data_IF_653882015690
#
_entry.id   IF_653882015690
#
_cell.length_a   1.000
_cell.length_b   1.000
_cell.length_c   1.000
_cell.angle_alpha   90.00
_cell.angle_beta   90.00
_cell.angle_gamma   90.00
#
_symmetry.space_group_name_H-M   'P 1'
#
loop_
_entity.id
_entity.type
_entity.pdbx_description
1 polymer ?
#
# COMPACT_ATOMS: atom_id res chain seq x y z
N UNK A 1 -3.32 -5.44 37.92
CA UNK A 1 -3.01 -4.85 36.94
C UNK A 1 -3.91 -3.78 36.91
N UNK A 2 -3.28 -2.14 37.39
CA UNK A 2 -4.40 -1.30 37.69
C UNK A 2 -5.34 -0.44 36.58
N UNK A 3 -6.53 -0.44 36.57
CA UNK A 3 -7.11 -0.04 35.10
C UNK A 3 -6.73 1.27 34.59
N UNK A 4 -5.83 1.67 35.52
CA UNK A 4 -5.23 3.02 34.35
C UNK A 4 -3.87 2.70 33.79
N UNK A 5 -3.21 1.22 33.97
CA UNK A 5 -2.23 1.39 33.51
C UNK A 5 -3.22 0.94 31.90
N UNK A 6 -3.77 -0.36 32.38
CA UNK A 6 -4.79 -0.54 30.27
C UNK A 6 -5.27 0.49 29.69
N UNK A 7 -5.60 1.71 30.32
CA UNK A 7 -5.99 2.32 30.08
C UNK A 7 -4.86 3.51 28.85
N UNK A 8 -3.62 3.61 29.72
CA UNK A 8 -2.53 3.85 29.01
C UNK A 8 -2.36 2.89 27.92
N UNK A 9 -2.54 2.08 28.56
CA UNK A 9 -1.58 1.05 26.98
C UNK A 9 -2.50 0.87 25.76
N UNK A 10 -3.42 1.12 26.07
CA UNK A 10 -4.67 1.04 24.75
C UNK A 10 -4.62 3.01 24.41
N UNK A 11 -4.82 3.53 24.51
CA UNK A 11 -4.34 5.12 24.56
C UNK A 11 -2.91 4.94 23.44
N UNK A 12 -1.49 4.39 24.00
CA UNK A 12 -0.71 3.85 23.00
C UNK A 12 -0.95 3.52 21.78
N UNK A 13 -1.34 2.11 21.92
CA UNK A 13 -1.79 0.87 20.66
C UNK A 13 -2.48 2.07 20.00
N UNK A 14 -3.80 3.11 20.24
CA UNK A 14 -4.08 3.69 19.29
C UNK A 14 -2.59 4.47 18.38
N UNK A 15 -2.30 5.15 19.01
CA UNK A 15 -1.17 6.19 18.34
C UNK A 15 -0.49 4.96 17.52
N UNK A 16 0.50 3.95 18.13
CA UNK A 16 1.07 2.73 17.20
C UNK A 16 0.33 2.67 16.60
N UNK A 17 -0.68 1.83 16.08
CA UNK A 17 -1.21 1.63 14.75
C UNK A 17 -1.34 3.13 13.68
N UNK A 18 -1.32 4.00 13.83
CA UNK A 18 -1.14 4.95 13.26
C UNK A 18 -0.06 5.11 12.11
N UNK A 19 0.99 5.15 13.65
CA UNK A 19 2.68 5.28 12.90
C UNK A 19 3.13 3.70 12.35
N UNK A 20 2.34 2.94 12.78
CA UNK A 20 2.51 1.58 11.64
C UNK A 20 2.18 1.90 10.05
N UNK A 21 0.74 2.56 10.26
CA UNK A 21 0.00 2.96 8.68
C UNK A 21 1.17 3.75 7.78
N UNK A 22 1.67 4.62 9.05
CA UNK A 22 2.75 5.77 8.45
C UNK A 22 4.24 4.69 7.50
N UNK A 23 4.60 3.81 8.25
CA UNK A 23 5.62 3.02 8.31
C UNK A 23 5.62 2.44 6.86
N UNK A 24 3.96 1.91 6.61
CA UNK A 24 4.05 0.89 5.51
C UNK A 24 3.95 1.27 4.34
N UNK A 25 3.21 2.61 4.43
CA UNK A 25 2.91 3.75 3.31
C UNK A 25 4.17 3.87 3.03
N UNK A 26 5.32 4.51 4.18
CA UNK A 26 6.77 4.75 3.48
C UNK A 26 7.52 3.38 2.20
N UNK A 27 7.37 1.98 3.37
CA UNK A 27 7.82 1.41 2.54
C UNK A 27 6.88 1.04 1.48
N UNK A 28 5.84 1.13 1.06
CA UNK A 28 5.32 1.21 -0.27
C UNK A 28 5.43 2.31 -1.63
N UNK A 29 6.11 3.65 -0.90
CA UNK A 29 6.81 4.65 -1.40
C UNK A 29 8.29 3.96 -2.05
N UNK A 30 8.94 3.74 -0.89
CA UNK A 30 10.07 2.99 -1.28
C UNK A 30 10.27 1.71 -2.42
N UNK A 31 9.40 0.63 -2.14
CA UNK A 31 8.78 -0.09 -3.48
C UNK A 31 8.64 0.29 -4.43
N UNK A 32 7.98 1.26 -4.60
CA UNK A 32 7.78 2.14 -5.97
C UNK A 32 8.78 3.09 -6.54
N UNK A 33 9.76 3.50 -5.69
CA UNK A 33 10.73 4.38 -6.26
C UNK A 33 11.47 3.38 -6.80
N UNK A 34 11.97 2.26 -6.33
CA UNK A 34 12.94 1.17 -6.21
C UNK A 34 12.62 0.05 -7.47
N UNK A 35 11.43 0.05 -7.87
CA UNK A 35 10.77 -0.77 -9.09
C UNK A 35 10.72 0.51 -9.69
N UNK A 36 10.23 1.85 -9.71
CA UNK A 36 10.58 2.53 -10.56
C UNK A 36 11.63 2.62 -11.76
N UNK A 37 13.02 3.01 -10.93
CA UNK A 37 13.99 3.01 -11.53
C UNK A 37 14.89 1.84 -11.72
N UNK A 38 14.28 0.76 -11.45
CA UNK A 38 14.41 -0.68 -12.00
C UNK A 38 14.02 -0.91 -13.45
N UNK A 39 12.54 -0.65 -13.73
CA UNK A 39 12.06 -0.49 -14.40
C UNK A 39 11.94 0.71 -15.49
N UNK A 40 13.25 2.26 -15.01
CA UNK A 40 13.50 2.60 -16.04
C UNK A 40 15.15 2.22 -16.85
N UNK A 41 15.78 1.38 -16.12
CA UNK A 41 16.91 0.58 -15.98
C UNK A 41 17.03 -0.20 -17.01
N UNK A 42 15.67 -0.98 -16.79
CA UNK A 42 15.61 -2.19 -17.77
C UNK A 42 14.99 -1.88 -19.30
N UNK A 43 14.10 -0.93 -19.39
CA UNK A 43 13.35 -0.16 -20.69
C UNK A 43 14.82 0.19 -21.42
N UNK A 44 15.88 0.87 -20.62
CA UNK A 44 17.30 1.18 -21.30
C UNK A 44 17.90 0.31 -21.97
N UNK A 45 18.06 -0.63 -20.95
CA UNK A 45 19.21 -1.54 -21.17
C UNK A 45 18.64 -2.58 -22.09
N UNK A 46 17.54 -3.37 -22.16
CA UNK A 46 17.15 -4.00 -22.84
C UNK A 46 15.52 -3.78 -23.82
N UNK A 47 15.56 -2.65 -24.11
CA UNK A 47 14.56 -1.78 -24.99
C UNK A 47 13.51 -2.76 -24.48
N UNK A 48 12.27 -1.69 -24.89
CA UNK A 48 10.62 -1.82 -24.55
C UNK A 48 10.53 -3.39 -25.19
N UNK A 49 9.99 -4.53 -24.34
CA UNK A 49 9.35 -5.59 -24.87
C UNK A 49 8.36 -6.46 -24.06
N UNK A 50 8.44 -7.93 -24.37
CA UNK A 50 7.24 -8.20 -23.89
C UNK A 50 8.28 -9.01 -22.49
N UNK A 51 9.45 -9.27 -22.44
CA UNK A 51 10.54 -10.14 -21.60
C UNK A 51 9.82 -9.01 -20.16
N UNK A 52 10.39 -7.57 -20.54
CA UNK A 52 10.79 -6.39 -19.93
C UNK A 52 9.20 -6.29 -19.30
N UNK A 53 8.34 -6.13 -19.86
CA UNK A 53 6.85 -6.20 -19.19
C UNK A 53 6.31 -7.18 -17.82
N UNK A 54 7.24 -8.34 -18.18
CA UNK A 54 6.59 -9.37 -16.93
C UNK A 54 7.93 -9.29 -16.07
N UNK A 55 9.53 -8.62 -16.94
CA UNK A 55 10.28 -8.31 -15.52
C UNK A 55 9.65 -7.16 -14.76
N UNK A 56 9.16 -5.96 -14.78
CA UNK A 56 8.47 -4.96 -14.44
C UNK A 56 7.03 -5.64 -13.55
N UNK A 57 6.14 -6.32 -14.19
CA UNK A 57 4.91 -6.88 -13.27
C UNK A 57 5.94 -8.03 -12.17
N UNK A 58 6.65 -8.76 -11.98
CA UNK A 58 7.20 -9.29 -11.21
C UNK A 58 7.95 -8.48 -10.06
N UNK A 59 9.25 -7.17 -10.68
CA UNK A 59 9.73 -6.50 -9.83
C UNK A 59 8.42 -5.93 -8.28
N UNK A 60 7.46 -5.14 -9.51
CA UNK A 60 6.46 -4.69 -8.80
C UNK A 60 5.42 -5.76 -8.22
N UNK A 61 4.80 -6.64 -8.43
CA UNK A 61 4.04 -7.50 -7.53
C UNK A 61 4.99 -8.21 -6.27
N UNK A 62 6.16 -8.27 -6.27
CA UNK A 62 7.06 -8.81 -5.40
C UNK A 62 7.42 -7.76 -4.41
N UNK A 63 8.14 -6.88 -5.07
CA UNK A 63 8.22 -5.66 -4.21
C UNK A 63 7.34 -5.30 -3.03
N UNK A 64 5.88 -4.87 -3.33
CA UNK A 64 4.85 -4.49 -3.14
C UNK A 64 4.16 -5.76 -1.66
N UNK A 65 4.79 -7.26 -2.48
CA UNK A 65 4.04 -8.16 -1.70
C UNK A 65 5.54 -8.27 -0.86
N UNK A 66 6.23 -8.14 -0.49
CA UNK A 66 7.32 -7.81 0.49
C UNK A 66 7.22 -6.91 1.45
N UNK A 67 7.04 -5.45 0.89
CA UNK A 67 6.85 -4.34 1.97
C UNK A 67 5.22 -4.41 3.12
N UNK A 68 4.32 -5.29 2.16
CA UNK A 68 2.94 -5.96 2.89
C UNK A 68 3.60 -6.85 3.64
N UNK A 69 4.65 -7.56 3.63
CA UNK A 69 4.91 -9.14 4.73
C UNK A 69 5.64 -7.76 5.78
N UNK A 70 6.24 -7.39 5.41
CA UNK A 70 7.21 -6.46 6.31
C UNK A 70 6.23 -5.97 7.89
N UNK A 71 4.58 -5.45 7.33
CA UNK A 71 3.64 -4.89 8.04
C UNK A 71 3.51 -6.16 8.93
N UNK A 72 3.14 -7.52 8.39
CA UNK A 72 2.87 -8.54 8.86
C UNK A 72 3.22 -9.12 10.46
N UNK A 73 4.75 -8.48 10.59
CA UNK A 73 6.08 -8.18 12.04
C UNK A 73 5.16 -7.46 12.50
N UNK A 74 4.77 -6.20 12.36
CA UNK A 74 4.40 -5.17 13.01
C UNK A 74 2.71 -5.41 14.00
N UNK A 75 2.25 -5.81 12.88
CA UNK A 75 0.71 -6.35 13.52
C UNK A 75 0.87 -7.61 14.46
N UNK A 76 1.66 -8.54 14.25
CA UNK A 76 1.98 -9.53 15.17
C UNK A 76 2.80 -8.82 16.97
N UNK A 77 3.34 -7.70 16.85
CA UNK A 77 3.62 -6.84 17.83
C UNK A 77 2.31 -6.24 18.57
N UNK A 78 1.36 -5.77 17.61
CA UNK A 78 0.32 -5.48 17.81
C UNK A 78 -0.62 -6.46 18.36
N UNK A 79 -0.82 -7.50 18.11
CA UNK A 79 -1.72 -8.40 18.44
C UNK A 79 -1.31 -9.23 19.75
N UNK A 80 -0.03 -9.57 19.88
CA UNK A 80 0.61 -9.82 21.65
C UNK A 80 0.45 -8.26 22.38
N UNK A 81 -0.44 -6.89 22.19
CA UNK A 81 -0.69 -6.13 22.90
C UNK A 81 -2.17 -6.36 23.20
N UNK A 82 -2.63 -7.06 22.23
CA UNK A 82 -4.15 -7.54 22.40
C UNK A 82 -4.17 -8.90 23.19
N UNK A 83 -3.33 -10.21 23.15
CA UNK A 83 -3.31 -11.16 23.60
C UNK A 83 -3.18 -10.57 25.73
N UNK A 84 -2.50 -9.65 26.20
CA UNK A 84 -2.31 -8.99 26.84
C UNK A 84 -3.75 -8.51 27.88
N UNK A 85 -5.12 -8.24 26.74
CA UNK A 85 -6.35 -7.64 26.90
C UNK A 85 -7.00 -9.07 27.64
N UNK A 86 -7.32 -10.00 27.07
CA UNK A 86 -7.89 -10.70 26.88
C UNK A 86 -7.45 -12.35 26.91
N UNK A 87 -5.83 -13.15 27.70
CA UNK A 87 -5.85 -14.40 27.71
C UNK A 87 -6.58 -15.27 26.95
N UNK A 88 -7.98 -15.14 27.78
CA UNK A 88 -8.61 -16.33 26.95
C UNK A 88 -9.48 -15.80 25.93
N UNK A 89 -9.42 -15.02 25.19
CA UNK A 89 -10.41 -14.40 23.61
C UNK A 89 -9.38 -15.37 22.77
N UNK A 90 -8.84 -16.46 22.58
CA UNK A 90 -8.81 -17.52 21.28
C UNK A 90 -7.54 -17.01 20.70
N UNK A 91 -6.55 -17.69 21.01
CA UNK A 91 -5.49 -18.01 20.32
C UNK A 91 -5.88 -18.69 18.86
N UNK A 92 -7.36 -18.18 18.60
CA UNK A 92 -7.96 -19.08 17.54
C UNK A 92 -8.72 -17.84 16.57
N UNK A 93 -7.71 -17.44 15.93
CA UNK A 93 -7.68 -17.21 14.12
C UNK A 93 -5.92 -16.99 13.90
N UNK A 94 -5.43 -17.35 13.51
CA UNK A 94 -4.23 -17.55 12.30
C UNK A 94 -5.23 -17.22 11.17
N UNK A 95 -4.84 -15.43 11.45
CA UNK A 95 -4.91 -14.58 10.35
C UNK A 95 -4.27 -14.93 8.93
N UNK A 96 -4.41 -15.90 8.08
CA UNK A 96 -4.45 -17.10 7.26
C UNK A 96 -3.50 -15.85 6.39
N UNK A 97 -2.41 -15.90 6.14
CA UNK A 97 -1.34 -15.39 5.24
C UNK A 97 -2.26 -15.15 3.95
N UNK A 98 -3.03 -15.08 3.48
CA UNK A 98 -3.92 -14.82 2.47
C UNK A 98 -3.43 -13.66 1.69
N UNK A 99 -2.57 -12.81 2.06
CA UNK A 99 -1.99 -11.06 1.60
C UNK A 99 -0.71 -11.91 0.42
N UNK A 100 -0.28 -13.19 0.82
CA UNK A 100 0.92 -13.36 0.25
C UNK A 100 0.56 -13.33 -1.42
N UNK A 101 -0.73 -13.84 -2.53
CA UNK A 101 0.12 -13.54 -3.50
C UNK A 101 -1.37 -12.56 -4.13
N UNK A 102 -1.86 -11.65 -3.21
CA UNK A 102 -2.71 -10.50 -4.09
C UNK A 102 -2.18 -9.64 -4.58
N UNK A 103 -0.96 -8.91 -4.46
CA UNK A 103 -0.34 -8.17 -5.48
C UNK A 103 -0.01 -8.52 -6.68
N UNK A 104 0.66 -9.85 -6.25
CA UNK A 104 0.85 -10.65 -7.82
C UNK A 104 -0.01 -10.63 -8.41
N UNK A 105 -1.37 -10.98 -8.08
CA UNK A 105 -2.61 -11.62 -8.79
C UNK A 105 -3.23 -10.15 -9.57
N UNK A 106 -3.20 -9.27 -8.60
CA UNK A 106 -3.50 -7.91 -9.40
C UNK A 106 -2.62 -7.11 -10.08
N UNK A 107 -1.14 -7.71 -10.24
CA UNK A 107 -0.43 -7.39 -11.26
C UNK A 107 -0.80 -8.16 -12.62
N UNK A 108 -0.66 -9.51 -12.64
CA UNK A 108 -1.35 -10.26 -13.34
C UNK A 108 -2.87 -9.84 -14.05
N UNK A 109 -3.46 -9.58 -13.48
CA UNK A 109 -4.75 -8.80 -13.87
C UNK A 109 -4.85 -7.46 -14.37
N UNK A 110 -3.67 -6.92 -14.07
CA UNK A 110 -3.12 -5.36 -14.39
C UNK A 110 -2.90 -5.99 -16.24
N UNK A 111 -1.60 -6.89 -16.02
CA UNK A 111 -0.98 -6.73 -17.41
C UNK A 111 -1.96 -7.88 -18.32
N UNK A 112 -3.00 -8.48 -18.08
CA UNK A 112 -4.59 -9.13 -18.97
C UNK A 112 -5.16 -7.53 -19.60
N UNK A 113 -5.28 -6.61 -18.45
CA UNK A 113 -5.88 -6.05 -18.79
C UNK A 113 -5.58 -4.92 -20.10
N UNK A 114 -4.45 -4.81 -19.91
CA UNK A 114 -3.22 -3.58 -20.58
C UNK A 114 -3.36 -4.14 -22.12
N UNK A 115 -3.17 -5.65 -22.01
CA UNK A 115 -2.67 -6.39 -23.27
C UNK A 115 -4.07 -6.42 -24.39
N UNK A 116 -5.19 -6.12 -23.44
CA UNK A 116 -6.58 -6.10 -24.40
C UNK A 116 -6.92 -5.16 -24.82
N UNK A 117 -6.53 -4.03 -24.01
CA UNK A 117 -6.73 -2.50 -24.49
C UNK A 117 -6.07 -1.28 -24.71
N UNK A 118 -4.47 -2.22 -24.78
CA UNK A 118 -3.14 -1.27 -25.31
C UNK A 118 -2.66 -2.10 -26.50
N UNK A 119 -2.83 -1.42 -27.71
CA UNK A 119 -2.11 -1.78 -28.63
C UNK A 119 -0.65 -2.45 -28.53
N UNK A 120 -0.23 -3.22 -29.27
CA UNK A 120 1.52 -4.13 -28.90
C UNK A 120 2.75 -2.97 -29.31
N UNK A 121 2.54 -2.15 -30.16
CA UNK A 121 3.69 -1.52 -30.46
C UNK A 121 3.76 -0.39 -29.30
N UNK A 122 2.81 0.07 -28.22
CA UNK A 122 2.88 0.98 -27.32
C UNK A 122 3.02 0.12 -25.63
N UNK A 123 4.20 -0.74 -25.98
CA UNK A 123 5.41 -1.04 -24.63
C UNK A 123 5.03 -0.05 -23.51
N UNK A 124 5.86 0.89 -23.69
CA UNK A 124 5.71 1.82 -22.50
C UNK A 124 4.55 2.88 -21.86
N UNK A 125 3.67 2.97 -23.07
CA UNK A 125 1.48 3.15 -22.31
C UNK A 125 1.41 1.31 -21.47
N UNK A 126 1.56 0.49 -22.36
CA UNK A 126 1.30 -0.63 -21.68
C UNK A 126 2.09 -0.70 -20.54
N UNK A 127 3.09 -0.41 -19.99
CA UNK A 127 4.34 -0.74 -18.73
C UNK A 127 3.03 0.15 -17.86
N UNK A 128 3.17 1.38 -17.85
CA UNK A 128 2.35 2.65 -17.09
C UNK A 128 1.20 1.99 -17.01
N UNK A 129 -0.28 1.50 -17.88
CA UNK A 129 -1.12 1.30 -17.27
C UNK A 129 -1.08 -0.13 -16.34
N UNK A 130 -0.30 -0.89 -16.49
CA UNK A 130 0.13 -2.21 -16.32
C UNK A 130 0.25 -1.47 -14.60
N UNK A 131 1.70 -1.09 -14.71
CA UNK A 131 1.80 -0.94 -13.24
C UNK A 131 0.56 -0.43 -12.61
N UNK A 132 0.42 0.83 -13.17
CA UNK A 132 -0.96 1.95 -12.45
C UNK A 132 -2.30 1.16 -12.15
N UNK A 133 -2.45 0.43 -12.72
CA UNK A 133 -3.97 -0.72 -12.33
C UNK A 133 -3.22 -1.49 -11.64
N UNK A 134 -2.22 -2.25 -11.58
CA UNK A 134 -1.34 -3.44 -10.63
C UNK A 134 -1.62 -2.62 -8.70
N UNK A 135 -0.78 -1.07 -9.13
CA UNK A 135 -0.81 -0.84 -7.85
C UNK A 135 -2.25 -0.25 -6.91
N UNK A 136 -3.14 0.43 -8.33
CA UNK A 136 -4.10 0.64 -7.60
C UNK A 136 -5.32 -0.54 -7.43
N UNK A 137 -5.65 -1.84 -8.04
CA UNK A 137 -6.21 -3.03 -7.71
C UNK A 137 -5.61 -3.60 -6.37
N UNK A 138 -4.28 -3.41 -6.42
CA UNK A 138 -3.71 -4.15 -5.07
C UNK A 138 -3.84 -3.16 -3.34
N UNK A 139 -4.47 -1.48 -3.78
CA UNK A 139 -4.94 -1.03 -2.61
C UNK A 139 -6.55 -1.38 -2.18
N UNK A 140 -7.35 -1.54 -3.75
CA UNK A 140 -8.23 -1.86 -3.22
C UNK A 140 -8.31 -3.38 -2.35
N UNK A 141 -7.89 -4.12 -2.79
CA UNK A 141 -7.39 -5.60 -2.07
C UNK A 141 -7.22 -5.28 -0.52
N UNK A 142 -6.39 -4.31 -0.41
CA UNK A 142 -5.88 -3.82 0.97
C UNK A 142 -6.90 -4.00 1.61
N UNK A 143 -7.37 -2.46 1.32
CA UNK A 143 -8.89 -1.79 1.29
C UNK A 143 -9.94 -2.79 1.74
N UNK A 144 -10.49 -3.60 1.34
CA UNK A 144 -11.45 -5.04 1.58
C UNK A 144 -10.81 -5.89 2.81
N UNK A 145 -9.56 -6.12 2.64
CA UNK A 145 -8.94 -7.21 3.69
C UNK A 145 -8.76 -6.67 5.18
N UNK A 146 -8.41 -5.38 5.03
CA UNK A 146 -8.53 -4.56 6.60
C UNK A 146 -10.02 -4.34 6.62
N UNK A 147 -10.92 -3.83 5.96
CA UNK A 147 -12.39 -4.18 6.24
C UNK A 147 -13.17 -5.00 6.96
N UNK A 148 -12.93 -6.52 6.01
CA UNK A 148 -12.96 -7.98 6.01
C UNK A 148 -12.79 -8.61 7.55
N UNK A 149 -11.52 -8.16 8.33
CA UNK A 149 -10.55 -8.49 9.09
C UNK A 149 -10.68 -7.78 10.63
N UNK A 150 -10.73 -6.30 10.80
CA UNK A 150 -10.76 -5.43 11.48
C UNK A 150 -11.85 -4.62 11.77
N UNK A 151 -13.06 -5.06 10.44
CA UNK A 151 -14.89 -4.55 10.77
C UNK A 151 -14.33 -2.96 11.21
N UNK A 152 -13.17 -2.17 10.64
CA UNK A 152 -13.01 -0.60 10.68
C UNK A 152 -12.84 -0.53 9.04
N UNK A 153 -13.11 0.74 8.65
CA UNK A 153 -13.06 1.48 7.50
C UNK A 153 -11.59 2.38 7.56
N UNK A 154 -10.85 1.93 6.82
CA UNK A 154 -9.57 3.10 7.03
C UNK A 154 -9.62 3.29 5.29
N UNK A 155 -9.61 4.59 5.04
CA UNK A 155 -10.04 5.45 3.18
C UNK A 155 -8.50 5.49 3.09
N UNK A 156 -7.83 5.34 3.57
CA UNK A 156 -6.36 5.90 3.08
C UNK A 156 -6.09 4.65 1.64
N UNK A 157 -5.97 3.25 2.17
CA UNK A 157 -5.89 2.62 0.58
C UNK A 157 -7.47 2.87 -0.14
N UNK A 158 -8.33 3.17 -0.14
CA UNK A 158 -9.20 3.45 -0.92
C UNK A 158 -9.18 4.93 -1.80
N UNK A 159 -8.41 5.78 -0.95
CA UNK A 159 -8.03 6.91 -1.35
C UNK A 159 -6.88 6.61 -2.67
N UNK A 160 -6.11 5.68 -2.47
CA UNK A 160 -4.56 5.14 -3.44
C UNK A 160 -5.22 4.74 -4.56
N UNK A 161 -5.90 3.78 -4.65
CA UNK A 161 -6.98 2.93 -4.90
C UNK A 161 -7.67 3.86 -6.30
N UNK A 162 -8.33 5.11 -5.92
CA UNK A 162 -8.82 5.64 -6.64
C UNK A 162 -8.29 6.77 -7.58
N UNK A 163 -7.19 7.50 -6.80
CA UNK A 163 -6.23 8.35 -6.83
C UNK A 163 -5.73 7.89 -8.39
N UNK A 164 -5.05 6.60 -7.89
CA UNK A 164 -4.25 6.02 -9.40
C UNK A 164 -5.15 5.77 -10.35
N UNK A 165 -6.58 4.84 -10.27
CA UNK A 165 -7.46 4.76 -11.38
C UNK A 165 -7.48 5.87 -12.44
N UNK A 166 -8.22 6.87 -11.13
CA UNK A 166 -8.50 8.46 -12.41
C UNK A 166 -7.35 9.09 -12.84
N UNK A 167 -6.33 9.33 -12.60
CA UNK A 167 -5.22 8.83 -13.12
C UNK A 167 -4.57 8.24 -14.50
N UNK A 168 -5.21 7.06 -14.78
CA UNK A 168 -4.53 6.24 -16.25
C UNK A 168 -5.03 6.76 -17.32
N UNK A 169 -6.32 7.67 -17.46
CA UNK A 169 -5.98 8.15 -18.47
C UNK A 169 -5.67 9.50 -19.06
N UNK A 170 -4.88 10.42 -18.26
CA UNK A 170 -3.65 10.93 -18.90
C UNK A 170 -2.55 10.30 -19.29
N UNK A 171 -2.34 8.97 -18.79
CA UNK A 171 -0.92 8.77 -19.93
C UNK A 171 -1.15 8.49 -21.15
N UNK A 172 -2.36 8.06 -21.21
CA UNK A 172 -2.50 8.10 -23.05
C UNK A 172 -2.33 9.29 -23.83
N UNK A 173 -2.40 10.10 -23.11
CA UNK A 173 -2.39 11.77 -23.73
C UNK A 173 -1.49 12.18 -23.34
N UNK A 174 0.23 11.41 -23.46
CA UNK A 174 1.44 12.13 -23.10
C UNK A 174 2.08 11.56 -24.44
N UNK A 175 2.44 12.74 -25.28
CA UNK A 175 3.79 12.32 -26.02
C UNK A 175 4.88 11.40 -26.07
N UNK A 176 5.48 10.61 -26.74
CA UNK A 176 6.80 9.92 -26.38
C UNK A 176 6.84 8.43 -25.40
N UNK A 177 7.60 7.84 -25.58
CA UNK A 177 7.68 6.80 -25.35
C UNK A 177 7.58 6.11 -23.52
N UNK A 178 8.33 7.12 -23.08
CA UNK A 178 9.26 7.32 -21.84
C UNK A 178 8.03 8.05 -20.82
N UNK A 179 7.46 9.27 -20.77
CA UNK A 179 6.92 9.58 -20.15
C UNK A 179 5.34 9.22 -19.80
N UNK A 180 4.22 8.63 -20.40
CA UNK A 180 3.33 7.70 -19.62
C UNK A 180 4.04 7.06 -18.12
N UNK A 181 5.02 6.43 -17.96
CA UNK A 181 5.84 5.46 -17.05
C UNK A 181 6.11 6.77 -16.01
N UNK A 182 6.87 7.49 -16.61
CA UNK A 182 7.47 8.85 -15.93
C UNK A 182 6.45 9.44 -14.80
N UNK A 183 4.93 9.61 -15.26
CA UNK A 183 3.90 10.57 -14.90
C UNK A 183 3.35 9.51 -14.09
N UNK A 184 3.20 7.76 -14.23
CA UNK A 184 3.09 7.08 -13.52
C UNK A 184 3.88 6.69 -12.21
N UNK A 185 4.91 7.58 -12.44
CA UNK A 185 5.82 6.60 -10.97
C UNK A 185 5.57 8.07 -10.25
N UNK A 186 5.35 8.96 -10.55
CA UNK A 186 4.85 10.59 -10.08
C UNK A 186 4.10 10.24 -9.20
N UNK A 187 2.76 9.94 -9.79
CA UNK A 187 1.37 9.24 -9.60
C UNK A 187 1.34 8.87 -8.41
N UNK A 188 2.35 7.47 -8.39
CA UNK A 188 2.40 6.34 -7.13
C UNK A 188 3.31 7.50 -5.93
N UNK A 189 4.11 7.56 -6.44
CA UNK A 189 4.76 8.60 -5.31
C UNK A 189 4.12 9.67 -4.33
N UNK A 190 3.37 10.22 -5.31
CA UNK A 190 2.59 11.14 -4.67
C UNK A 190 1.76 10.79 -4.12
N UNK A 191 0.85 9.74 -4.68
CA UNK A 191 -0.32 9.13 -3.41
C UNK A 191 0.44 8.41 -2.79
N UNK A 192 1.33 7.48 -2.30
CA UNK A 192 1.52 7.13 -1.41
C UNK A 192 2.49 7.87 0.02
N UNK A 193 3.02 9.04 -0.61
CA UNK A 193 3.65 10.09 0.57
C UNK A 193 2.27 10.50 1.26
N UNK A 194 1.52 10.96 0.45
CA UNK A 194 0.04 11.62 1.01
C UNK A 194 -0.40 10.79 2.05
N UNK A 195 -1.14 9.13 1.32
CA UNK A 195 -1.10 8.62 2.60
C UNK A 195 -0.56 8.37 4.01
N UNK A 196 0.78 7.94 3.82
CA UNK A 196 1.79 8.43 4.73
C UNK A 196 1.80 9.45 5.92
N UNK A 197 1.77 10.96 4.88
CA UNK A 197 1.71 11.89 5.93
C UNK A 197 0.12 11.93 6.34
N UNK A 198 -1.20 11.71 5.86
CA UNK A 198 -2.28 11.14 6.25
C UNK A 198 -1.94 10.18 7.83
N UNK A 199 -1.56 9.47 7.63
CA UNK A 199 -1.49 8.74 9.01
C UNK A 199 -0.35 9.25 9.86
N UNK A 200 0.67 10.42 9.64
CA UNK A 200 1.26 10.41 10.31
C UNK A 200 0.43 11.91 11.45
N UNK A 201 -0.18 12.51 10.52
CA UNK A 201 -1.07 13.59 11.20
C UNK A 201 -2.43 13.10 12.10
N UNK A 202 -2.72 11.92 11.45
CA UNK A 202 -3.74 10.88 12.34
C UNK A 202 -3.34 10.57 13.73
N UNK A 203 -1.87 10.65 13.76
CA UNK A 203 -1.16 9.52 14.68
C UNK A 203 -0.96 10.98 16.15
N UNK A 204 -0.67 12.49 15.30
CA UNK A 204 -0.14 13.07 16.20
C UNK A 204 -1.21 13.34 16.83
N UNK A 205 -2.88 13.76 15.59
CA UNK A 205 -4.28 14.12 16.85
C UNK A 205 -4.73 13.13 17.84
N UNK A 206 -4.20 11.78 17.39
CA UNK A 206 -4.58 11.20 18.86
C UNK A 206 -4.04 11.05 20.08
N UNK A 207 -2.53 11.29 19.34
CA UNK A 207 -1.10 11.20 20.69
C UNK A 207 -1.57 12.82 21.55
N UNK A 208 -2.19 13.79 21.00
CA UNK A 208 -2.73 15.49 21.58
C UNK A 208 -3.93 14.82 22.02
N UNK A 209 -5.17 14.33 21.72
CA UNK A 209 -6.12 14.13 22.14
C UNK A 209 -6.26 13.04 24.02
N UNK A 210 -5.10 12.54 23.57
CA UNK A 210 -4.72 11.12 24.93
C UNK A 210 -3.72 12.29 25.68
N UNK A 211 -2.99 13.04 25.68
CA UNK A 211 -2.47 14.04 26.29
C UNK A 211 -3.88 15.54 26.80
N UNK A 212 -4.24 15.86 26.13
CA UNK A 212 -5.32 16.61 26.54
C UNK A 212 -6.58 16.04 27.94
N UNK A 213 -7.14 14.39 27.21
CA UNK A 213 -7.70 13.55 28.58
C UNK A 213 -6.77 13.31 29.18
N UNK A 214 -5.93 13.02 29.45
CA UNK A 214 -4.87 13.17 30.54
C UNK A 214 -4.58 14.27 31.60
N UNK A 215 -4.79 15.27 31.20
CA UNK A 215 -4.71 16.54 31.84
C UNK A 215 -6.18 17.11 32.37
N UNK A 216 -6.98 16.45 31.84
CA UNK A 216 -8.60 16.76 31.82
C UNK A 216 -9.09 18.19 31.56
N UNK A 217 -8.08 17.97 30.35
CA UNK A 217 -9.07 19.49 29.17
C UNK A 217 -10.08 18.57 28.30
N UNK A 218 -10.74 19.04 28.43
CA UNK A 218 -12.09 18.06 27.65
C UNK A 218 -13.15 19.15 27.01
#
# INVERSE_FOLDING_TARGET
MSKNLFRIVEAYAVVLSEVSGAIIYLLYLSAALFSGMMTQLLMVVFKPSVQVILAVMLIFGASFTIASLSVAIFTKMSATLELFKAPERKAGRETEYIAFPLWILAFLFALLISNLLIPAELFALRIAIMVGLGVSLGNMVTFLWILRTTRRVDPRPLFVFLYLLLTLPSYILLPGEYYPFILNSIHLCFSYFVAAVWYIFSARKKALGILHAARGEY
#
